data_IF_657106159544
#
_entry.id   IF_657106159544
#
_cell.length_a   1.000
_cell.length_b   1.000
_cell.length_c   1.000
_cell.angle_alpha   90.00
_cell.angle_beta   90.00
_cell.angle_gamma   90.00
#
_symmetry.space_group_name_H-M   'P 1'
#
loop_
_entity.id
_entity.type
_entity.pdbx_description
1 polymer ?
#
# COMPACT_ATOMS: atom_id res chain seq x y z
N UNK A 1 -18.80 -67.95 -45.39
CA UNK A 1 -17.99 -66.35 -45.76
C UNK A 1 -19.02 -65.30 -45.36
N UNK A 2 -20.09 -65.07 -45.56
CA UNK A 2 -20.71 -63.78 -44.86
C UNK A 2 -20.79 -63.92 -43.25
N UNK A 3 -20.78 -65.01 -42.29
CA UNK A 3 -20.37 -64.74 -40.96
C UNK A 3 -19.31 -64.10 -40.46
N UNK A 4 -17.89 -64.53 -41.50
CA UNK A 4 -16.94 -63.60 -41.11
C UNK A 4 -16.58 -62.22 -41.10
N UNK A 5 -17.39 -61.76 -42.18
CA UNK A 5 -17.27 -60.49 -42.69
C UNK A 5 -17.82 -59.68 -41.45
N UNK A 6 -19.02 -60.37 -41.14
CA UNK A 6 -20.45 -59.48 -40.05
C UNK A 6 -19.59 -59.58 -39.02
N UNK A 7 -18.54 -60.36 -38.38
CA UNK A 7 -17.68 -60.77 -37.30
C UNK A 7 -16.49 -59.55 -37.45
N UNK A 8 -16.22 -59.62 -38.31
CA UNK A 8 -14.79 -58.41 -38.85
C UNK A 8 -15.74 -56.78 -38.92
N UNK A 9 -16.65 -56.65 -38.87
CA UNK A 9 -17.25 -55.53 -39.33
C UNK A 9 -18.19 -54.72 -37.84
N UNK A 10 -18.39 -55.96 -36.90
CA UNK A 10 -18.60 -55.65 -35.61
C UNK A 10 -17.53 -55.49 -34.55
N UNK A 11 -16.24 -55.92 -34.76
CA UNK A 11 -15.63 -55.97 -33.77
C UNK A 11 -14.67 -54.40 -34.00
N UNK A 12 -14.32 -54.18 -35.38
CA UNK A 12 -14.41 -52.66 -35.88
C UNK A 12 -15.24 -51.53 -35.03
N UNK A 13 -16.11 -51.69 -35.42
CA UNK A 13 -17.21 -50.79 -34.74
C UNK A 13 -17.27 -50.85 -33.10
N UNK A 14 -16.91 -52.24 -32.78
CA UNK A 14 -16.29 -52.29 -31.19
C UNK A 14 -15.45 -51.25 -30.70
N UNK A 15 -14.33 -51.38 -31.68
CA UNK A 15 -13.09 -50.44 -31.03
C UNK A 15 -12.64 -49.29 -31.27
N UNK A 16 -14.11 -48.67 -32.23
CA UNK A 16 -14.46 -47.53 -32.64
C UNK A 16 -15.15 -46.75 -31.85
N UNK A 17 -16.25 -47.78 -30.84
CA UNK A 17 -16.68 -47.17 -30.08
C UNK A 17 -15.80 -47.12 -28.54
N UNK A 18 -15.09 -48.06 -28.79
CA UNK A 18 -14.52 -48.17 -27.45
C UNK A 18 -13.54 -46.84 -26.97
N UNK A 19 -12.60 -46.43 -28.64
CA UNK A 19 -11.82 -45.51 -28.40
C UNK A 19 -12.51 -43.94 -28.49
N UNK A 20 -14.00 -43.98 -29.00
CA UNK A 20 -14.67 -42.83 -28.70
C UNK A 20 -15.31 -42.78 -27.35
N UNK A 21 -15.22 -43.79 -26.53
CA UNK A 21 -15.45 -44.10 -25.32
C UNK A 21 -13.99 -43.23 -24.36
N UNK A 22 -12.97 -44.08 -24.46
CA UNK A 22 -11.92 -43.61 -24.02
C UNK A 22 -11.55 -42.42 -24.28
N UNK A 23 -11.73 -41.02 -25.47
CA UNK A 23 -11.49 -40.13 -25.73
C UNK A 23 -12.29 -39.10 -24.97
N UNK A 24 -13.60 -39.68 -24.66
CA UNK A 24 -14.83 -39.08 -23.43
C UNK A 24 -14.45 -38.44 -21.99
N UNK A 25 -13.74 -39.69 -21.59
CA UNK A 25 -12.91 -40.09 -20.02
C UNK A 25 -11.72 -38.95 -20.01
N UNK A 26 -11.13 -38.15 -21.20
CA UNK A 26 -10.16 -37.01 -21.16
C UNK A 26 -10.60 -36.22 -21.36
N UNK A 27 -11.89 -35.65 -21.43
CA UNK A 27 -12.26 -34.41 -21.91
C UNK A 27 -13.53 -34.29 -20.91
N UNK A 28 -13.18 -34.72 -19.48
CA UNK A 28 -13.79 -33.56 -18.52
C UNK A 28 -13.40 -32.36 -18.65
N UNK A 29 -13.94 -31.49 -19.23
CA UNK A 29 -13.11 -30.30 -18.26
C UNK A 29 -13.03 -30.12 -16.91
N UNK A 30 -11.25 -30.13 -16.56
CA UNK A 30 -10.89 -29.55 -15.81
C UNK A 30 -11.62 -28.60 -15.03
N UNK A 31 -12.65 -28.56 -13.92
CA UNK A 31 -13.05 -27.83 -13.00
C UNK A 31 -11.89 -26.61 -12.81
N UNK A 32 -11.70 -25.74 -14.23
CA UNK A 32 -10.98 -24.35 -13.68
C UNK A 32 -11.65 -24.32 -13.17
N UNK A 33 -11.76 -24.22 -11.23
CA UNK A 33 -12.21 -23.21 -10.02
C UNK A 33 -11.73 -21.64 -10.77
N UNK A 34 -11.94 -20.83 -11.19
CA UNK A 34 -11.95 -19.46 -11.19
C UNK A 34 -11.13 -18.99 -10.32
N UNK A 35 -9.70 -18.34 -10.91
CA UNK A 35 -8.81 -17.95 -9.54
C UNK A 35 -9.39 -16.96 -8.53
N UNK A 36 -9.50 -17.26 -7.52
CA UNK A 36 -10.28 -15.87 -6.31
C UNK A 36 -9.24 -15.21 -6.58
N UNK A 37 -9.26 -13.86 -6.29
CA UNK A 37 -8.66 -12.88 -5.71
C UNK A 37 -7.90 -13.07 -4.36
N UNK A 38 -6.47 -12.72 -4.40
CA UNK A 38 -6.21 -12.38 -3.05
C UNK A 38 -6.73 -11.86 -1.85
N UNK A 39 -6.61 -12.29 -0.61
CA UNK A 39 -6.83 -11.94 0.13
C UNK A 39 -6.16 -10.17 0.91
N UNK A 40 -6.39 -9.36 2.18
CA UNK A 40 -5.35 -8.56 2.72
C UNK A 40 -4.71 -8.05 2.16
N UNK A 41 -4.92 -7.31 0.96
CA UNK A 41 -4.30 -6.51 0.00
C UNK A 41 -3.76 -5.24 1.04
N UNK A 42 -2.88 -4.79 1.18
CA UNK A 42 -2.60 -3.56 2.13
C UNK A 42 -1.23 -2.91 1.41
N UNK A 43 -0.69 -1.53 1.83
CA UNK A 43 0.20 -1.20 2.01
C UNK A 43 1.25 -1.39 2.88
N UNK A 44 2.18 -1.72 2.33
CA UNK A 44 3.32 -1.73 3.42
C UNK A 44 4.37 -0.93 3.82
N UNK A 45 4.80 0.10 2.56
CA UNK A 45 5.73 0.86 2.40
C UNK A 45 5.20 2.39 1.86
N UNK A 46 5.95 3.67 1.75
CA UNK A 46 5.79 4.44 1.10
C UNK A 46 7.08 5.00 0.88
N UNK A 47 6.92 5.62 -0.07
CA UNK A 47 7.97 7.11 -0.84
C UNK A 47 7.24 8.38 -1.06
N UNK A 48 7.83 9.40 -1.72
CA UNK A 48 7.45 10.64 -2.37
C UNK A 48 6.58 9.95 -3.66
N UNK A 49 7.37 8.89 -4.12
CA UNK A 49 7.05 8.42 -5.48
C UNK A 49 6.86 7.18 -5.80
N UNK A 50 6.73 6.43 -4.89
CA UNK A 50 6.56 4.82 -4.52
C UNK A 50 5.96 4.36 -3.83
N UNK A 51 5.16 3.16 -3.63
CA UNK A 51 4.75 2.63 -3.04
C UNK A 51 5.00 0.97 -2.72
N UNK A 52 4.86 0.02 -1.44
CA UNK A 52 5.21 -0.99 -1.88
C UNK A 52 3.84 -2.09 -1.69
N UNK A 53 3.10 -2.60 -1.81
CA UNK A 53 1.95 -3.50 -1.47
C UNK A 53 1.93 -4.74 -1.38
N UNK A 54 1.20 -5.04 -0.58
CA UNK A 54 1.92 -6.77 -0.12
C UNK A 54 0.31 -7.36 0.06
N UNK A 55 -0.22 -8.65 -0.07
CA UNK A 55 -1.00 -9.45 0.21
C UNK A 55 -0.83 -10.99 0.52
N UNK A 56 -1.72 -11.96 1.23
CA UNK A 56 -2.20 -13.15 1.18
C UNK A 56 -2.03 -14.01 0.37
N UNK A 57 -0.56 -14.58 -0.05
CA UNK A 57 -0.59 -15.26 -1.33
C UNK A 57 -1.79 -16.41 -1.71
N UNK A 58 -2.41 -16.33 -3.10
CA UNK A 58 -3.74 -17.29 -3.32
C UNK A 58 -2.66 -18.97 -3.64
N UNK A 59 -2.90 -19.76 -3.14
CA UNK A 59 -2.72 -20.93 -3.50
C UNK A 59 -3.19 -21.55 -5.02
N UNK A 60 -2.09 -22.29 -5.50
CA UNK A 60 -2.13 -22.42 -7.06
C UNK A 60 -2.00 -20.94 -7.83
N UNK A 61 -1.90 -19.80 -7.83
CA UNK A 61 -1.71 -19.14 -8.55
C UNK A 61 -0.44 -18.77 -8.97
N UNK A 62 -0.69 -18.50 -10.58
CA UNK A 62 1.06 -18.46 -11.24
C UNK A 62 1.25 -17.33 -10.99
N UNK A 63 0.25 -15.96 -10.79
CA UNK A 63 1.07 -14.36 -10.56
C UNK A 63 -0.22 -13.99 -10.41
N UNK A 64 0.03 -12.61 -10.65
CA UNK A 64 -1.33 -11.21 -10.04
C UNK A 64 -1.03 -10.43 -10.73
N UNK A 65 -2.35 -10.10 -11.51
CA UNK A 65 -2.49 -8.75 -11.75
C UNK A 65 -2.83 -7.38 -10.66
N UNK A 66 -2.39 -6.12 -10.68
CA UNK A 66 -2.13 -5.53 -10.06
C UNK A 66 -3.14 -4.08 -11.28
N UNK A 67 -4.25 -3.58 -10.91
CA UNK A 67 -4.71 -2.37 -11.39
C UNK A 67 -4.96 -1.14 -10.14
N UNK A 68 -4.25 -0.08 -11.14
CA UNK A 68 -4.82 1.01 -10.17
C UNK A 68 -4.79 2.75 -10.86
N UNK A 69 -5.27 3.43 -9.99
CA UNK A 69 -5.78 4.71 -10.57
C UNK A 69 -5.69 5.61 -9.52
N UNK A 70 -5.68 7.21 -9.76
CA UNK A 70 -5.38 7.89 -8.88
C UNK A 70 -6.79 8.29 -8.46
N UNK A 71 -8.30 7.68 -8.53
CA UNK A 71 -9.69 8.33 -8.39
C UNK A 71 -10.45 6.65 -8.29
N UNK A 72 -11.26 6.91 -7.54
CA UNK A 72 -11.88 5.45 -6.91
C UNK A 72 -12.98 4.50 -7.65
N UNK A 73 -13.52 5.73 -8.77
CA UNK A 73 -14.39 5.26 -9.73
C UNK A 73 -13.85 4.93 -11.10
N UNK A 74 -12.55 4.90 -11.07
CA UNK A 74 -11.50 5.23 -12.84
C UNK A 74 -12.04 3.93 -13.70
N UNK A 75 -12.51 4.79 -15.29
CA UNK A 75 -12.58 3.61 -16.03
C UNK A 75 -11.42 3.59 -16.95
N UNK A 76 -10.34 3.96 -16.68
CA UNK A 76 -9.06 3.75 -17.11
C UNK A 76 -8.18 3.30 -16.18
N UNK A 77 -7.11 2.43 -16.40
CA UNK A 77 -6.32 1.82 -14.82
C UNK A 77 -4.77 1.77 -15.59
N UNK A 78 -3.68 1.81 -14.87
CA UNK A 78 -2.66 1.79 -14.83
C UNK A 78 -2.22 0.32 -14.24
N UNK A 79 -1.43 -0.55 -15.37
CA UNK A 79 -1.46 -2.09 -14.81
C UNK A 79 -0.22 -2.59 -14.12
N UNK A 80 0.03 -3.03 -13.66
CA UNK A 80 1.34 -3.85 -13.06
C UNK A 80 0.90 -5.63 -12.82
N UNK A 81 2.26 -6.38 -12.51
CA UNK A 81 2.12 -7.59 -12.78
C UNK A 81 3.35 -8.32 -11.35
N UNK A 82 2.75 -9.50 -10.51
CA UNK A 82 3.74 -10.08 -9.63
C UNK A 82 3.60 -11.40 -9.81
N UNK A 83 4.65 -12.45 -9.50
CA UNK A 83 5.16 -13.56 -8.89
C UNK A 83 5.03 -13.72 -7.71
N UNK A 84 5.10 -12.73 -7.25
CA UNK A 84 5.13 -13.12 -5.54
C UNK A 84 4.40 -11.97 -4.87
N UNK A 85 3.52 -12.28 -3.71
CA UNK A 85 2.76 -11.69 -2.62
C UNK A 85 2.96 -10.60 -2.40
N UNK A 86 3.66 -9.58 -3.00
CA UNK A 86 4.36 -8.16 -3.18
C UNK A 86 4.70 -7.18 -4.25
N UNK A 87 4.21 -6.10 -4.03
CA UNK A 87 4.77 -5.56 -5.47
C UNK A 87 5.29 -3.74 -4.97
N UNK A 88 6.09 -3.52 -5.34
CA UNK A 88 6.84 -1.94 -5.23
C UNK A 88 6.57 -1.39 -6.77
N UNK A 89 5.66 -0.31 -6.66
CA UNK A 89 5.23 0.49 -7.76
C UNK A 89 5.56 1.98 -7.70
N UNK A 90 6.14 2.45 -8.59
CA UNK A 90 6.82 3.74 -8.84
C UNK A 90 6.61 4.69 -9.85
N UNK A 91 6.75 6.16 -9.67
CA UNK A 91 6.44 6.44 -10.46
C UNK A 91 5.19 7.50 -10.61
N UNK A 92 5.11 7.18 -9.52
CA UNK A 92 3.43 8.26 -8.83
C UNK A 92 4.15 9.59 -8.83
N UNK A 93 2.60 10.29 -8.38
CA UNK A 93 2.91 11.53 -7.97
C UNK A 93 2.66 11.61 -6.86
N UNK A 94 3.72 12.48 -6.19
CA UNK A 94 3.90 12.99 -4.47
C UNK A 94 2.26 13.18 -3.59
N UNK A 95 2.29 12.70 -2.85
CA UNK A 95 1.03 13.23 -1.48
C UNK A 95 -0.08 12.76 -2.46
N UNK A 96 -0.31 11.78 -3.29
CA UNK A 96 -1.24 11.78 -4.10
C UNK A 96 -1.85 10.47 -3.51
N UNK A 97 -3.33 10.26 -3.40
CA UNK A 97 -4.24 9.09 -3.35
C UNK A 97 -4.12 8.03 -3.83
N UNK A 98 -3.97 7.04 -4.23
CA UNK A 98 -4.35 5.91 -5.27
C UNK A 98 -5.75 4.61 -4.74
N UNK A 99 -5.78 4.19 -5.84
CA UNK A 99 -6.65 2.80 -5.53
C UNK A 99 -6.53 2.05 -6.14
N UNK A 100 -6.35 0.61 -5.51
CA UNK A 100 -6.12 -0.57 -6.10
C UNK A 100 -6.58 -1.82 -6.36
N UNK A 101 -7.13 -2.49 -6.97
CA UNK A 101 -7.24 -3.68 -7.32
C UNK A 101 -6.45 -4.91 -7.95
N UNK A 102 -6.51 -5.71 -6.95
CA UNK A 102 -5.48 -7.37 -7.70
C UNK A 102 -6.53 -8.64 -8.04
N UNK A 103 -6.07 -9.18 -8.86
CA UNK A 103 -6.32 -10.29 -8.92
C UNK A 103 -5.43 -11.78 -8.64
N UNK A 104 -5.72 -12.97 -8.90
CA UNK A 104 -5.00 -13.75 -9.17
C UNK A 104 -5.09 -14.55 -10.81
N UNK A 105 -3.94 -15.08 -11.29
CA UNK A 105 -3.43 -15.89 -12.59
C UNK A 105 -3.24 -17.13 -12.44
N UNK A 106 -3.72 -17.86 -12.70
CA UNK A 106 -2.99 -19.48 -13.18
C UNK A 106 -2.66 -20.03 -14.26
N UNK A 107 -2.29 -19.23 -15.25
CA UNK A 107 -1.23 -19.71 -16.03
C UNK A 107 -0.49 -18.32 -16.69
N UNK A 108 0.82 -18.75 -17.32
CA UNK A 108 1.66 -17.61 -17.86
C UNK A 108 1.26 -16.73 -19.32
N UNK A 109 0.11 -17.62 -19.87
CA UNK A 109 -0.65 -16.63 -20.68
C UNK A 109 -1.80 -16.07 -20.21
N UNK A 110 -2.28 -15.85 -19.05
CA UNK A 110 -3.07 -14.58 -18.27
C UNK A 110 -2.06 -13.51 -18.07
N UNK A 111 -0.74 -13.75 -17.45
CA UNK A 111 -0.06 -13.02 -16.62
C UNK A 111 0.60 -12.03 -17.83
N UNK A 112 0.70 -12.49 -18.79
CA UNK A 112 1.89 -12.15 -20.08
C UNK A 112 0.57 -11.41 -20.74
N UNK A 113 -0.67 -11.45 -21.12
CA UNK A 113 -1.86 -10.77 -21.42
C UNK A 113 -2.47 -9.76 -20.31
N UNK A 114 -1.40 -9.40 -19.39
CA UNK A 114 -2.03 -8.47 -18.12
C UNK A 114 -3.09 -7.43 -18.84
N UNK A 115 -3.13 -6.94 -19.14
CA UNK A 115 -3.87 -5.29 -20.14
C UNK A 115 -5.16 -6.24 -20.80
N UNK A 116 -5.27 -7.04 -21.49
CA UNK A 116 -6.18 -7.68 -22.20
C UNK A 116 -7.34 -8.64 -21.77
N UNK A 117 -6.40 -9.07 -20.74
CA UNK A 117 -6.72 -10.38 -19.53
C UNK A 117 -8.04 -9.86 -18.84
N UNK A 118 -9.03 -10.62 -19.15
CA UNK A 118 -10.51 -9.88 -18.18
C UNK A 118 -10.43 -11.31 -16.50
N UNK A 119 -10.27 -10.96 -15.87
CA UNK A 119 -10.60 -11.78 -14.46
C UNK A 119 -11.89 -11.93 -14.19
N UNK A 120 -12.00 -13.67 -13.68
CA UNK A 120 -13.25 -13.87 -12.79
C UNK A 120 -13.90 -12.99 -11.69
N UNK A 121 -12.48 -12.19 -10.87
CA UNK A 121 -12.84 -11.18 -10.10
C UNK A 121 -11.89 -10.54 -9.42
N UNK A 122 -11.66 -9.09 -9.59
CA UNK A 122 -11.25 -8.49 -8.43
C UNK A 122 -11.34 -8.49 -7.41
N UNK A 123 -10.24 -8.17 -6.25
CA UNK A 123 -10.72 -7.70 -5.03
C UNK A 123 -11.46 -6.61 -4.38
N UNK A 124 -11.77 -6.54 -3.08
CA UNK A 124 -12.39 -5.05 -2.91
C UNK A 124 -11.10 -4.28 -3.57
N UNK A 125 -11.27 -2.91 -3.55
CA UNK A 125 -10.13 -1.61 -4.17
C UNK A 125 -9.99 -1.42 -2.63
N UNK A 126 -8.33 -1.04 -2.67
CA UNK A 126 -7.78 -0.51 -1.10
C UNK A 126 -7.56 0.83 -1.86
N UNK A 127 -7.69 1.83 -0.99
CA UNK A 127 -6.45 3.10 -1.00
C UNK A 127 -5.09 2.79 -0.68
N UNK A 128 -4.21 3.44 -1.06
CA UNK A 128 -2.83 3.55 -1.21
C UNK A 128 -2.19 4.79 -0.73
N UNK A 129 -1.41 5.57 -0.60
CA UNK A 129 -0.88 6.64 -0.37
C UNK A 129 0.53 6.58 -0.86
N UNK A 130 1.30 7.91 -1.56
CA UNK A 130 2.33 7.65 -1.58
C UNK A 130 2.76 9.10 -0.59
N UNK A 131 3.88 9.24 -0.15
CA UNK A 131 4.65 9.81 1.46
C UNK A 131 4.44 11.50 0.73
N UNK A 132 4.42 12.35 1.64
CA UNK A 132 4.53 13.74 1.55
C UNK A 132 5.76 14.07 1.17
N UNK A 133 5.88 15.23 0.98
CA UNK A 133 6.83 16.01 0.81
C UNK A 133 7.62 16.46 1.83
N UNK A 134 9.05 16.75 2.29
CA UNK A 134 10.00 16.82 3.01
C UNK A 134 9.01 18.33 3.57
N UNK A 135 9.39 18.45 5.38
CA UNK A 135 9.16 19.77 5.86
C UNK A 135 10.55 20.59 5.72
N UNK A 136 9.99 21.77 5.16
CA UNK A 136 11.44 22.92 4.91
C UNK A 136 12.06 23.01 6.53
N UNK A 137 11.12 24.13 7.30
CA UNK A 137 11.21 24.76 7.96
C UNK A 137 10.74 24.31 9.48
N UNK A 138 11.00 24.98 11.04
CA UNK A 138 10.46 24.73 11.95
C UNK A 138 10.52 25.68 12.94
N UNK A 139 10.14 26.62 13.04
CA UNK A 139 10.01 27.42 14.23
C UNK A 139 9.42 28.10 15.07
N UNK A 140 10.33 28.20 16.38
CA UNK A 140 9.47 28.87 17.28
C UNK A 140 9.07 30.12 17.60
N UNK A 141 7.73 30.29 17.42
CA UNK A 141 7.22 31.31 17.13
C UNK A 141 6.69 32.05 18.73
N UNK A 142 6.68 30.89 19.48
CA UNK A 142 6.31 31.98 21.06
C UNK A 142 7.24 30.98 21.95
N UNK A 143 7.32 31.89 22.97
CA UNK A 143 7.91 30.83 24.46
C UNK A 143 7.37 31.24 25.70
N UNK A 144 6.49 31.15 26.67
CA UNK A 144 6.26 31.73 27.65
C UNK A 144 7.55 31.19 29.09
N UNK A 145 7.37 31.22 30.67
CA UNK A 145 7.86 30.28 31.35
C UNK A 145 7.76 28.87 31.49
N UNK A 146 6.31 28.42 30.66
CA UNK A 146 5.71 27.30 31.06
C UNK A 146 4.78 26.51 29.75
N UNK A 147 5.89 27.14 28.38
CA UNK A 147 4.97 26.60 27.16
C UNK A 147 6.07 27.26 26.08
N UNK A 148 6.00 26.78 24.96
CA UNK A 148 6.95 26.66 23.81
C UNK A 148 5.71 26.48 22.55
N UNK A 149 5.62 27.90 21.81
CA UNK A 149 4.61 27.77 20.37
C UNK A 149 5.79 26.97 19.55
N UNK A 150 5.81 26.08 18.61
CA UNK A 150 6.17 26.06 17.31
C UNK A 150 5.65 26.15 16.05
N UNK A 151 5.63 26.38 14.75
CA UNK A 151 5.14 26.75 13.42
C UNK A 151 6.20 25.81 12.29
N UNK A 152 5.24 25.29 11.31
CA UNK A 152 5.96 25.32 10.47
C UNK A 152 5.16 25.40 8.51
N UNK A 153 5.34 25.56 7.40
CA UNK A 153 4.41 25.52 6.46
C UNK A 153 3.81 24.39 6.14
N UNK A 154 2.71 24.47 5.65
CA UNK A 154 2.25 23.57 5.43
C UNK A 154 2.55 22.85 4.23
N UNK A 155 2.88 21.49 4.37
CA UNK A 155 3.81 20.36 3.28
C UNK A 155 2.59 19.62 2.63
N UNK A 156 3.16 19.97 1.13
CA UNK A 156 2.41 19.22 -0.21
C UNK A 156 2.13 17.44 0.34
N UNK A 157 0.65 17.25 0.26
CA UNK A 157 0.32 16.06 0.35
C UNK A 157 0.12 15.96 2.00
N UNK A 158 0.99 16.13 2.74
CA UNK A 158 0.88 15.98 4.37
C UNK A 158 -1.00 16.17 4.47
N UNK A 159 -1.37 15.36 5.47
CA UNK A 159 -2.50 15.14 6.38
C UNK A 159 -2.49 15.08 7.61
N UNK A 160 -1.73 15.20 8.48
CA UNK A 160 -1.29 15.06 9.55
C UNK A 160 0.36 15.40 9.30
N UNK A 161 0.96 15.89 10.85
CA UNK A 161 2.22 15.78 11.49
C UNK A 161 2.57 14.90 12.84
N UNK A 162 3.25 14.38 12.99
CA UNK A 162 3.72 13.49 13.67
C UNK A 162 5.41 14.64 14.87
N UNK A 163 4.52 14.50 15.63
CA UNK A 163 5.98 14.97 16.72
C UNK A 163 6.35 14.38 17.81
N UNK A 164 7.57 14.49 17.72
CA UNK A 164 8.73 14.09 18.72
C UNK A 164 9.35 14.95 19.54
N UNK A 165 9.74 14.94 20.83
CA UNK A 165 10.09 15.31 21.51
C UNK A 165 11.56 14.51 22.42
N UNK A 166 12.42 15.51 22.10
CA UNK A 166 14.01 14.80 22.43
C UNK A 166 14.96 15.94 22.99
N UNK A 167 16.06 15.53 23.82
CA UNK A 167 17.22 16.01 24.42
C UNK A 167 18.14 16.03 23.74
N UNK A 168 18.02 15.94 22.75
CA UNK A 168 19.67 16.24 21.67
C UNK A 168 18.70 16.23 19.77
N UNK A 169 19.78 16.36 19.27
CA UNK A 169 19.41 16.55 17.93
C UNK A 169 19.14 15.54 17.30
N UNK A 170 19.11 14.70 17.69
CA UNK A 170 19.41 13.06 17.25
C UNK A 170 17.86 12.66 17.25
N UNK A 171 17.07 11.94 16.38
CA UNK A 171 15.88 11.54 16.22
C UNK A 171 15.80 9.86 17.27
N UNK A 172 17.20 9.62 17.24
CA UNK A 172 17.38 8.05 18.02
C UNK A 172 16.53 7.90 19.25
N UNK A 173 16.61 9.33 20.07
CA UNK A 173 16.49 9.16 21.70
C UNK A 173 14.88 9.88 21.76
N UNK A 174 14.58 10.20 21.01
CA UNK A 174 12.84 11.14 20.44
C UNK A 174 11.82 10.06 20.84
N UNK A 175 10.80 10.77 21.79
CA UNK A 175 10.09 10.22 21.73
C UNK A 175 8.45 10.95 21.37
N UNK A 176 7.83 9.76 20.96
CA UNK A 176 6.28 10.49 19.90
C UNK A 176 5.73 11.03 21.29
N UNK A 177 5.32 12.43 20.92
CA UNK A 177 4.15 13.59 21.60
C UNK A 177 2.62 13.13 21.23
N UNK A 178 2.76 12.86 20.17
CA UNK A 178 1.29 12.95 19.27
C UNK A 178 1.37 13.98 17.63
N UNK A 179 0.41 13.68 17.35
CA UNK A 179 -0.15 13.96 15.72
C UNK A 179 -1.26 14.97 16.02
N UNK A 180 -0.75 15.71 14.67
CA UNK A 180 -1.33 17.24 14.53
C UNK A 180 -2.57 17.35 13.33
N UNK A 181 -3.00 18.01 12.96
CA UNK A 181 -3.39 18.20 11.27
C UNK A 181 -3.15 19.73 11.46
N UNK A 182 -3.13 20.39 12.43
CA UNK A 182 -2.62 22.28 12.46
C UNK A 182 -1.02 21.97 12.04
N UNK A 183 -0.56 23.15 11.44
CA UNK A 183 0.97 23.63 11.08
C UNK A 183 1.45 24.35 12.39
N UNK A 184 0.38 23.79 13.35
CA UNK A 184 1.36 24.63 14.66
C UNK A 184 1.43 23.58 15.62
N UNK A 185 2.42 23.19 16.94
CA UNK A 185 1.94 22.97 18.06
C UNK A 185 2.33 23.62 18.91
N UNK A 186 1.47 23.68 20.87
CA UNK A 186 2.11 24.30 21.59
C UNK A 186 1.85 23.47 22.91
N UNK A 187 3.43 23.11 23.46
CA UNK A 187 3.98 22.45 24.78
C UNK A 187 3.84 23.54 25.62
N UNK A 188 3.52 22.42 26.80
CA UNK A 188 3.59 22.75 28.29
C UNK A 188 4.44 22.24 28.61
N UNK A 189 5.21 22.72 29.48
CA UNK A 189 6.55 22.42 30.25
C UNK A 189 6.73 22.97 31.21
N UNK A 190 8.06 23.22 32.02
CA UNK A 190 8.65 23.87 33.12
C UNK A 190 9.56 24.92 32.83
N UNK A 191 9.74 25.74 33.16
CA UNK A 191 10.79 27.31 32.86
C UNK A 191 12.17 26.44 32.71
N UNK A 192 12.60 27.67 32.25
CA UNK A 192 14.32 27.38 32.02
C UNK A 192 14.67 25.95 31.36
N UNK A 193 13.75 25.50 30.51
CA UNK A 193 14.05 23.87 29.84
C UNK A 193 14.60 24.24 28.22
N UNK A 194 15.38 23.78 27.89
CA UNK A 194 16.17 23.37 26.32
C UNK A 194 15.48 22.11 26.40
N UNK A 195 14.90 21.90 24.93
CA UNK A 195 14.60 20.66 23.94
C UNK A 195 14.52 20.64 22.68
N UNK A 196 14.82 19.65 22.10
CA UNK A 196 13.89 19.31 20.79
C UNK A 196 13.18 18.89 20.35
N UNK A 197 12.52 19.14 19.46
CA UNK A 197 10.80 18.54 18.70
C UNK A 197 11.21 18.48 17.23
N UNK A 198 10.94 17.74 17.07
CA UNK A 198 10.84 17.20 15.75
C UNK A 198 9.30 16.82 14.88
N UNK A 199 9.32 17.57 13.56
CA UNK A 199 7.75 16.91 13.13
C UNK A 199 8.18 16.84 11.41
N UNK A 200 7.50 15.66 12.26
CA UNK A 200 7.72 14.39 10.39
C UNK A 200 5.72 14.97 9.97
N UNK A 201 5.58 14.94 8.29
CA UNK A 201 4.35 15.47 8.21
C UNK A 201 4.10 13.44 7.72
N UNK A 202 2.83 13.34 7.82
CA UNK A 202 2.40 12.08 7.06
C UNK A 202 1.18 12.52 6.46
N UNK A 203 0.93 11.27 5.66
CA UNK A 203 -0.56 10.86 4.81
C UNK A 203 -1.09 10.00 5.29
N UNK A 204 -2.25 9.89 6.40
CA UNK A 204 -3.16 8.92 6.54
C UNK A 204 -4.23 8.68 5.17
N UNK A 205 -4.30 7.27 5.46
CA UNK A 205 -4.95 6.36 4.53
C UNK A 205 -5.98 6.35 4.76
N UNK A 206 -7.40 6.48 4.40
CA UNK A 206 -8.48 6.61 5.06
C UNK A 206 -8.78 5.02 5.50
N UNK A 207 -9.54 4.95 7.04
CA UNK A 207 -10.29 3.92 6.74
C UNK A 207 -9.36 2.81 7.68
N UNK A 208 -7.96 3.40 7.93
CA UNK A 208 -6.99 2.76 8.54
C UNK A 208 -5.98 3.28 9.46
N UNK A 209 -5.23 2.89 10.30
CA UNK A 209 -4.15 3.28 11.17
C UNK A 209 -2.90 3.41 10.61
N UNK A 210 -2.90 3.26 8.70
CA UNK A 210 -1.22 3.67 7.93
C UNK A 210 -1.27 4.82 7.63
N UNK A 211 0.04 5.76 7.94
CA UNK A 211 0.10 6.57 7.67
C UNK A 211 1.62 6.36 6.72
N UNK A 212 1.83 6.67 5.53
CA UNK A 212 3.09 6.98 4.50
C UNK A 212 3.11 8.28 4.93
N UNK A 213 4.54 7.62 5.49
CA UNK A 213 5.77 8.62 5.01
C UNK A 213 7.05 8.37 4.92
N UNK A 214 8.19 8.77 4.71
CA UNK A 214 9.83 8.28 4.71
C UNK A 214 10.28 8.87 5.93
N UNK A 215 11.01 8.05 6.13
CA UNK A 215 12.18 8.09 7.72
C UNK A 215 12.90 9.72 7.06
N UNK A 216 13.23 10.40 6.36
CA UNK A 216 13.61 11.13 6.27
C UNK A 216 13.09 12.79 6.29
N UNK A 217 11.93 12.60 6.09
CA UNK A 217 10.89 13.96 5.79
C UNK A 217 11.00 14.59 7.46
N UNK A 218 11.65 14.56 8.43
CA UNK A 218 11.35 15.28 9.62
C UNK A 218 12.46 16.58 9.59
N UNK A 219 11.81 17.57 10.07
CA UNK A 219 12.47 18.73 10.47
C UNK A 219 12.60 19.02 12.34
N UNK A 220 13.83 19.51 12.56
CA UNK A 220 14.44 19.78 14.00
C UNK A 220 13.96 21.47 13.86
N UNK A 221 13.46 21.48 15.58
CA UNK A 221 13.88 22.91 16.32
C UNK A 221 14.75 22.57 17.61
N UNK A 222 15.65 23.55 17.98
CA UNK A 222 16.00 23.38 19.67
C UNK A 222 15.15 24.60 20.03
N UNK A 223 14.58 24.19 20.93
CA UNK A 223 13.44 25.03 21.44
C UNK A 223 13.84 25.07 23.15
N UNK A 224 13.56 26.87 22.84
CA UNK A 224 13.66 27.23 24.89
C UNK A 224 12.46 27.49 25.33
N UNK A 225 12.33 27.59 27.03
CA UNK A 225 11.57 28.37 27.34
C UNK A 225 12.12 29.59 28.02
N UNK A 226 11.02 30.53 28.65
CA UNK A 226 11.81 31.74 28.99
C UNK A 226 12.05 31.32 30.91
N UNK A 227 13.16 31.90 31.15
CA UNK A 227 13.00 31.76 32.76
C UNK A 227 12.00 32.48 33.71
N UNK A 228 11.45 31.75 34.97
CA UNK A 228 10.84 33.24 35.75
C UNK A 228 11.25 33.95 35.95
N UNK A 229 10.01 34.89 36.18
CA UNK A 229 10.67 36.57 36.44
C UNK A 229 10.97 36.28 37.91
N UNK A 230 12.18 36.84 38.22
CA UNK A 230 12.57 37.22 40.03
C UNK A 230 11.46 37.62 40.65
N UNK A 231 11.51 36.69 41.99
CA UNK A 231 10.36 37.35 43.05
C UNK A 231 11.14 39.10 43.68
N UNK A 232 10.45 39.68 43.15
CA UNK A 232 9.76 41.04 43.74
C UNK A 232 10.37 41.07 45.15
N UNK A 233 11.82 41.29 45.54
CA UNK A 233 12.17 41.62 46.91
C UNK A 233 11.41 42.81 47.97
#
# INVERSE_FOLDING_TARGET
DFMKETSKKLHKLWLIAAMALLITVFLEPANVKAAQPPTDLKQTSASTRSVELGWTAQSGAYGYIIRYAATPNATTFNYERATRNEIYISGLTLGTTYYAQICSVDTYQQYANYKTYTPAAWSNAIEFNTAPDNISTVTQTNATNNSVTVSWAPVTGATHYLIYLGNSSSTSTAQAYGTTTNCSVTLQTQPNVSFYIFVQPLRKTAGTDYYATTSYNYNSKNCKTIPTAPNSI
#
